data_IF_438106195072
#
_entry.id   IF_438106195072
#
_cell.length_a   1.000
_cell.length_b   1.000
_cell.length_c   1.000
_cell.angle_alpha   90.00
_cell.angle_beta   90.00
_cell.angle_gamma   90.00
#
_symmetry.space_group_name_H-M   'P 1'
#
loop_
_entity.id
_entity.type
_entity.pdbx_description
1 polymer ?
#
# COMPACT_ATOMS: atom_id res chain seq x y z
N UNK A 1 -23.62 3.06 -8.46
CA UNK A 1 -22.71 4.48 -8.63
C UNK A 1 -21.66 3.96 -9.02
N UNK A 2 -21.56 4.16 -10.63
CA UNK A 2 -20.02 4.12 -10.97
C UNK A 2 -19.16 5.51 -11.53
N UNK A 3 -18.19 6.07 -10.78
CA UNK A 3 -17.33 7.08 -11.31
C UNK A 3 -16.75 6.92 -12.13
N UNK A 4 -16.23 7.25 -13.30
CA UNK A 4 -15.12 7.38 -14.25
C UNK A 4 -14.48 8.32 -13.87
N UNK A 5 -13.71 7.87 -13.16
CA UNK A 5 -11.89 8.08 -12.36
C UNK A 5 -10.73 7.72 -13.53
N UNK A 6 -10.36 8.73 -14.03
CA UNK A 6 -8.95 8.40 -15.08
C UNK A 6 -7.54 8.87 -14.15
N UNK A 7 -7.36 8.38 -13.45
CA UNK A 7 -5.90 8.84 -12.49
C UNK A 7 -4.86 9.39 -13.15
N UNK A 8 -4.41 10.43 -13.24
CA UNK A 8 -3.82 10.84 -13.39
C UNK A 8 -2.79 11.47 -11.78
N UNK A 9 -1.41 11.51 -12.17
CA UNK A 9 -0.59 11.95 -10.86
C UNK A 9 0.72 10.79 -10.77
N UNK A 10 1.12 10.65 -9.88
CA UNK A 10 1.90 9.66 -9.51
C UNK A 10 0.87 8.73 -8.11
N UNK A 11 1.33 7.65 -8.26
CA UNK A 11 0.44 6.81 -8.01
C UNK A 11 1.33 5.75 -7.42
N UNK A 12 1.96 5.62 -6.40
CA UNK A 12 2.63 4.57 -5.72
C UNK A 12 2.06 3.42 -5.02
N UNK A 13 2.42 2.47 -5.59
CA UNK A 13 2.03 0.82 -5.15
C UNK A 13 2.74 0.55 -3.54
N UNK A 14 1.78 0.38 -2.77
CA UNK A 14 2.04 0.34 -1.45
C UNK A 14 3.00 -0.91 -1.42
N UNK A 15 3.11 -1.77 -0.55
CA UNK A 15 3.65 -2.94 0.35
C UNK A 15 2.91 -3.46 1.18
N UNK A 16 2.45 -4.14 1.25
CA UNK A 16 1.16 -4.97 2.44
C UNK A 16 2.16 -5.30 3.68
N UNK A 17 2.22 -3.98 4.88
CA UNK A 17 3.08 -5.18 5.77
C UNK A 17 2.17 -6.01 6.97
N UNK A 18 2.45 -6.68 6.97
CA UNK A 18 2.80 -7.82 7.74
C UNK A 18 3.49 -8.14 8.71
N UNK A 19 2.58 -8.31 10.26
CA UNK A 19 3.46 -8.81 11.71
C UNK A 19 4.36 -10.05 11.24
N UNK A 20 5.21 -10.91 12.25
CA UNK A 20 6.10 -11.50 12.27
C UNK A 20 4.94 -13.23 11.77
N UNK A 21 4.16 -13.16 12.04
CA UNK A 21 2.97 -14.22 12.21
C UNK A 21 2.13 -13.92 11.08
N UNK A 22 2.45 -12.98 10.00
CA UNK A 22 1.82 -13.40 8.53
C UNK A 22 0.08 -12.13 8.56
N UNK A 23 -0.31 -12.05 10.09
CA UNK A 23 -1.43 -10.86 9.94
C UNK A 23 -0.73 -9.57 9.62
N UNK A 24 -2.26 -8.81 8.98
CA UNK A 24 -1.63 -7.56 8.67
C UNK A 24 -1.44 -6.64 9.79
N UNK A 25 -0.16 -5.51 9.56
CA UNK A 25 0.45 -4.62 10.46
C UNK A 25 -0.64 -3.13 10.13
N UNK A 26 -1.64 -3.21 11.11
CA UNK A 26 -2.38 -1.68 10.62
C UNK A 26 -1.84 -0.65 10.81
N UNK A 27 -0.85 -0.73 12.45
CA UNK A 27 -0.22 0.21 12.25
C UNK A 27 0.76 0.69 11.83
N UNK A 28 1.55 -0.03 10.87
CA UNK A 28 2.77 -0.06 9.61
C UNK A 28 2.05 0.39 8.78
N UNK A 29 0.98 -0.04 8.24
CA UNK A 29 0.09 0.15 6.84
C UNK A 29 -0.19 1.97 7.24
N UNK A 30 -0.79 2.79 8.57
CA UNK A 30 -1.07 3.84 8.73
C UNK A 30 0.11 4.49 8.31
N UNK A 31 1.26 4.81 9.26
CA UNK A 31 2.60 4.76 8.96
C UNK A 31 2.87 5.51 7.29
N UNK A 32 3.02 3.90 6.32
CA UNK A 32 2.78 4.14 5.25
C UNK A 32 2.38 4.88 4.53
N UNK A 33 1.02 5.15 4.49
CA UNK A 33 -0.02 5.97 4.32
C UNK A 33 0.21 7.56 4.61
N UNK A 34 0.54 7.79 5.79
CA UNK A 34 1.23 8.99 6.51
C UNK A 34 2.17 9.64 5.73
N UNK A 35 3.12 8.73 4.86
CA UNK A 35 4.63 8.63 4.65
C UNK A 35 4.24 9.39 2.88
N UNK A 36 3.21 8.47 2.29
CA UNK A 36 2.55 8.95 0.68
C UNK A 36 1.97 10.12 0.96
N UNK A 37 0.96 10.71 1.82
CA UNK A 37 0.20 11.30 1.74
C UNK A 37 1.34 12.81 1.92
N UNK A 38 2.31 12.82 3.10
CA UNK A 38 3.63 13.99 3.48
C UNK A 38 4.30 13.94 2.06
N UNK A 39 4.69 13.21 1.26
CA UNK A 39 5.34 12.69 -0.17
C UNK A 39 4.74 13.32 -1.59
N UNK A 40 3.76 13.78 -1.18
CA UNK A 40 2.52 14.65 -1.80
C UNK A 40 2.04 13.52 -3.04
N UNK A 41 1.91 12.21 -2.93
CA UNK A 41 1.41 11.46 -4.01
C UNK A 41 0.40 11.35 -4.55
N UNK A 42 -0.49 11.16 -5.52
CA UNK A 42 -1.67 11.43 -6.23
C UNK A 42 -2.74 10.46 -5.93
N UNK A 43 -2.24 9.61 -5.40
CA UNK A 43 -2.67 8.15 -5.07
C UNK A 43 -2.16 6.87 -4.64
N UNK A 44 -2.67 6.19 -4.02
CA UNK A 44 -1.81 4.82 -3.47
C UNK A 44 -2.73 3.24 -4.22
N UNK A 45 -2.41 2.83 -4.47
CA UNK A 45 -2.24 1.49 -4.83
C UNK A 45 -1.89 0.49 -3.88
N UNK A 46 -3.43 -0.15 -3.34
CA UNK A 46 -3.18 -1.79 -2.43
C UNK A 46 -3.31 -2.65 -2.82
N UNK A 47 -3.04 -3.97 -2.29
CA UNK A 47 -3.31 -5.16 -2.63
C UNK A 47 -2.69 -5.79 -4.35
N UNK A 48 -2.01 -5.30 -4.32
CA UNK A 48 -0.96 -5.35 -5.83
C UNK A 48 -0.03 -7.06 -5.76
N UNK A 49 0.09 -7.50 -6.85
CA UNK A 49 0.99 -8.65 -6.74
C UNK A 49 2.12 -8.57 -5.87
N UNK A 50 2.74 -8.20 -4.47
CA UNK A 50 4.12 -8.17 -4.35
C UNK A 50 4.75 -9.44 -4.63
N UNK A 51 5.62 -9.76 -4.88
CA UNK A 51 6.30 -10.79 -4.93
C UNK A 51 7.07 -11.18 -3.61
N UNK A 52 6.60 -11.05 -2.67
CA UNK A 52 7.30 -11.23 -0.91
C UNK A 52 7.25 -12.95 -1.31
N UNK A 53 8.94 -12.80 -1.06
CA UNK A 53 9.42 -13.91 -0.64
C UNK A 53 8.90 -15.03 0.65
N UNK A 54 8.44 -16.07 0.74
CA UNK A 54 7.70 -16.64 1.86
C UNK A 54 8.76 -16.41 3.01
N UNK A 55 8.21 -16.33 4.39
CA UNK A 55 8.77 -16.34 5.32
C UNK A 55 9.23 -17.66 5.43
N UNK A 56 10.25 -18.18 5.18
CA UNK A 56 11.51 -19.36 5.23
C UNK A 56 11.49 -19.53 6.93
N UNK A 57 11.00 -20.42 7.05
CA UNK A 57 10.63 -20.91 8.59
C UNK A 57 12.45 -21.23 8.76
#
# INVERSE_FOLDING_TARGET
>A
MTVNIKPRGVIVPLVTPVTQTGELDVEALHRLIDLQIGAGTHGIFLLGHHRRRPFCA
#
